data_IF_357294771979
#
_entry.id   IF_357294771979
#
_cell.length_a   1.000
_cell.length_b   1.000
_cell.length_c   1.000
_cell.angle_alpha   90.00
_cell.angle_beta   90.00
_cell.angle_gamma   90.00
#
_symmetry.space_group_name_H-M   'P 1'
#
loop_
_entity.id
_entity.type
_entity.pdbx_description
1 polymer ?
#
# COMPACT_ATOMS: atom_id res chain seq x y z
N UNK A 1 33.41 -7.25 48.22
CA UNK A 1 33.49 -7.72 46.91
C UNK A 1 32.43 -7.54 45.80
N UNK A 2 33.06 -7.10 45.32
CA UNK A 2 32.24 -6.36 43.88
C UNK A 2 32.52 -6.90 42.65
N UNK A 3 31.05 -7.13 42.44
CA UNK A 3 30.85 -8.05 41.00
C UNK A 3 30.82 -6.81 39.97
N UNK A 4 31.69 -6.84 39.00
CA UNK A 4 31.63 -6.14 37.40
C UNK A 4 30.67 -6.69 36.68
N UNK A 5 29.74 -5.78 35.94
CA UNK A 5 29.09 -5.85 35.13
C UNK A 5 29.41 -5.82 33.81
N UNK A 6 29.77 -6.47 32.93
CA UNK A 6 30.27 -6.70 31.70
C UNK A 6 29.71 -6.20 30.89
N UNK A 7 29.56 -5.17 29.87
CA UNK A 7 28.73 -4.63 29.17
C UNK A 7 29.22 -5.42 28.02
N UNK A 8 28.28 -6.19 26.88
CA UNK A 8 28.67 -6.26 26.13
C UNK A 8 28.26 -4.97 24.78
N UNK A 9 29.33 -3.92 23.91
CA UNK A 9 28.88 -3.40 22.70
C UNK A 9 29.00 -4.39 21.66
N UNK A 10 28.11 -3.98 21.00
CA UNK A 10 27.51 -4.71 19.72
C UNK A 10 28.16 -3.49 18.86
N UNK A 11 29.06 -4.00 18.28
CA UNK A 11 29.82 -2.67 16.89
C UNK A 11 29.21 -3.20 15.71
N UNK A 12 28.33 -2.49 15.49
CA UNK A 12 27.86 -2.64 13.54
C UNK A 12 29.29 -3.00 12.95
N UNK A 13 29.01 -3.21 11.83
CA UNK A 13 29.94 -3.39 10.34
C UNK A 13 29.99 -1.41 10.13
N UNK A 14 30.92 -1.25 9.53
CA UNK A 14 31.47 -0.18 9.05
C UNK A 14 30.52 -0.19 7.45
N UNK A 15 29.75 1.08 7.42
CA UNK A 15 29.13 1.25 5.53
C UNK A 15 30.27 1.00 4.99
N UNK A 16 30.15 0.41 3.75
CA UNK A 16 30.99 0.33 2.71
C UNK A 16 30.67 1.62 1.86
N UNK A 17 31.73 1.91 1.14
CA UNK A 17 31.56 3.42 0.05
C UNK A 17 30.05 3.02 -1.00
N UNK A 18 29.40 4.28 -0.20
CA UNK A 18 28.12 4.95 -1.27
C UNK A 18 28.89 5.78 -2.38
N UNK A 19 28.75 5.37 -3.75
CA UNK A 19 28.91 6.72 -4.90
C UNK A 19 27.25 7.34 -4.99
N UNK A 20 27.37 8.50 -4.36
CA UNK A 20 26.15 9.62 -4.45
C UNK A 20 26.13 10.12 -5.99
N UNK A 21 25.22 9.98 -6.63
CA UNK A 21 24.94 10.66 -7.42
C UNK A 21 23.42 11.58 -7.54
N UNK A 22 23.81 12.84 -7.91
CA UNK A 22 22.11 13.32 -7.92
C UNK A 22 21.63 13.39 -8.91
N UNK A 23 20.92 13.19 -8.85
CA UNK A 23 19.82 13.57 -10.29
C UNK A 23 18.80 14.75 -9.94
N UNK A 24 18.74 15.57 -11.06
CA UNK A 24 18.38 16.54 -11.21
C UNK A 24 17.02 16.69 -12.06
N UNK A 25 15.66 16.23 -11.56
CA UNK A 25 14.57 16.65 -13.02
C UNK A 25 14.08 18.02 -12.03
N UNK A 26 13.93 18.91 -13.33
CA UNK A 26 13.05 20.21 -13.25
C UNK A 26 13.11 20.89 -11.84
N UNK A 27 14.17 21.08 -11.25
CA UNK A 27 14.19 21.81 -10.10
C UNK A 27 14.16 21.33 -8.72
N UNK A 28 13.43 19.95 -8.53
CA UNK A 28 13.80 19.49 -7.39
C UNK A 28 14.93 18.52 -7.41
N UNK A 29 16.20 18.74 -5.82
CA UNK A 29 17.04 17.55 -5.48
C UNK A 29 16.56 16.61 -5.05
N UNK A 30 16.07 15.21 -5.82
CA UNK A 30 16.36 13.93 -5.49
C UNK A 30 17.52 13.58 -4.56
N UNK A 31 17.53 13.40 -3.58
CA UNK A 31 18.60 12.44 -2.96
C UNK A 31 18.84 11.30 -3.13
N UNK A 32 19.61 10.62 -4.54
CA UNK A 32 19.21 9.36 -5.07
C UNK A 32 20.28 8.57 -4.47
N UNK A 33 20.07 7.34 -3.28
CA UNK A 33 21.64 6.97 -2.77
C UNK A 33 21.20 5.58 -3.79
N UNK A 34 22.32 5.10 -4.80
CA UNK A 34 22.64 3.43 -4.90
C UNK A 34 23.47 2.96 -4.34
N UNK A 35 22.62 1.74 -3.29
CA UNK A 35 23.44 0.74 -3.29
C UNK A 35 24.39 -0.34 -3.75
N UNK A 36 25.18 -0.97 -3.32
CA UNK A 36 26.15 -1.76 -3.89
C UNK A 36 24.86 -3.14 -3.95
N UNK A 37 24.67 -3.84 -4.96
CA UNK A 37 23.75 -5.45 -4.74
C UNK A 37 24.61 -6.13 -3.57
N UNK A 38 23.17 -6.58 -2.85
CA UNK A 38 23.49 -6.71 -1.56
C UNK A 38 23.86 -8.66 -1.90
N UNK A 39 24.67 -9.30 -1.02
CA UNK A 39 25.19 -11.03 -1.55
C UNK A 39 23.65 -11.69 -1.27
N UNK A 40 23.31 -12.56 -2.17
CA UNK A 40 21.82 -13.40 -2.28
C UNK A 40 22.02 -13.99 -0.72
N UNK A 41 21.17 -13.67 -0.31
CA UNK A 41 20.42 -14.53 0.94
C UNK A 41 20.19 -15.70 0.46
N UNK A 42 20.66 -17.13 0.35
CA UNK A 42 20.35 -18.27 0.34
C UNK A 42 18.98 -18.82 1.25
N UNK A 43 17.89 -18.47 1.10
CA UNK A 43 16.65 -19.11 1.82
C UNK A 43 16.57 -20.26 2.40
N UNK A 44 16.84 -20.77 3.69
CA UNK A 44 16.69 -22.13 4.07
C UNK A 44 15.99 -22.99 3.28
N UNK A 45 16.11 -24.11 3.15
CA UNK A 45 16.39 -25.10 1.63
C UNK A 45 15.11 -25.73 1.67
N UNK A 46 14.11 -25.47 2.74
CA UNK A 46 12.79 -26.76 2.40
C UNK A 46 11.50 -25.85 2.33
N UNK A 47 11.76 -24.85 2.09
CA UNK A 47 10.42 -24.04 1.82
C UNK A 47 10.02 -24.47 0.16
N UNK A 48 11.03 -24.74 -0.34
CA UNK A 48 10.73 -24.83 -2.09
C UNK A 48 11.10 -25.95 -2.80
N UNK A 49 11.19 -27.09 -1.28
CA UNK A 49 11.73 -28.44 -2.12
C UNK A 49 10.44 -29.17 -3.08
N UNK A 50 9.46 -28.77 -2.75
CA UNK A 50 7.69 -29.04 -3.48
C UNK A 50 7.81 -28.17 -4.50
N UNK A 51 8.17 -27.29 -4.87
CA UNK A 51 8.48 -26.27 -6.43
C UNK A 51 9.38 -26.12 -6.68
N UNK A 52 10.46 -27.21 -7.42
CA UNK A 52 11.75 -26.62 -7.67
C UNK A 52 11.59 -27.39 -9.15
N UNK A 53 10.27 -28.20 -9.52
CA UNK A 53 9.79 -28.67 -10.94
C UNK A 53 9.05 -27.49 -11.53
N UNK A 54 8.40 -26.22 -10.70
CA UNK A 54 7.33 -25.49 -11.48
C UNK A 54 8.88 -24.54 -12.57
N UNK A 55 8.09 -23.74 -13.22
CA UNK A 55 8.63 -22.49 -13.63
C UNK A 55 9.62 -21.80 -12.96
N UNK A 56 10.29 -21.04 -13.31
CA UNK A 56 11.23 -20.23 -12.34
C UNK A 56 10.43 -19.13 -11.77
N UNK A 57 9.35 -18.52 -12.66
CA UNK A 57 8.74 -17.66 -12.50
C UNK A 57 7.79 -18.00 -11.40
N UNK A 58 7.46 -18.91 -11.45
CA UNK A 58 6.37 -18.96 -10.16
C UNK A 58 7.18 -19.88 -9.03
N UNK A 59 8.47 -20.25 -9.12
CA UNK A 59 8.90 -20.33 -8.15
C UNK A 59 9.35 -19.26 -7.45
N UNK A 60 9.77 -18.20 -7.65
CA UNK A 60 9.48 -16.57 -7.51
C UNK A 60 8.51 -16.07 -6.79
N UNK A 61 7.07 -16.56 -7.31
CA UNK A 61 5.99 -15.82 -6.51
C UNK A 61 5.64 -16.63 -5.43
N UNK A 62 6.45 -18.21 -5.39
CA UNK A 62 6.08 -18.81 -4.02
C UNK A 62 7.13 -18.27 -3.26
N UNK A 63 8.10 -18.14 -3.37
CA UNK A 63 8.89 -17.60 -2.63
C UNK A 63 8.43 -16.15 -2.27
N UNK A 64 8.12 -15.28 -2.42
CA UNK A 64 7.82 -13.97 -2.45
C UNK A 64 6.72 -14.57 -1.15
N UNK A 65 5.71 -15.08 -1.59
CA UNK A 65 4.45 -15.30 0.00
C UNK A 65 5.03 -15.91 0.86
N UNK A 66 6.41 -16.77 0.69
CA UNK A 66 7.19 -16.95 2.06
C UNK A 66 7.38 -15.90 3.01
N UNK A 67 7.23 -14.84 2.51
CA UNK A 67 7.77 -13.71 3.18
C UNK A 67 6.80 -13.08 3.91
N UNK A 68 6.67 -13.34 5.44
CA UNK A 68 6.22 -12.14 6.67
C UNK A 68 6.89 -10.56 6.67
N UNK A 69 6.37 -9.60 6.01
CA UNK A 69 6.84 -8.11 6.42
C UNK A 69 5.90 -7.18 6.39
N UNK A 70 5.80 -6.98 7.56
CA UNK A 70 4.97 -5.89 8.73
C UNK A 70 6.11 -4.79 8.22
N UNK A 71 5.56 -3.96 8.31
CA UNK A 71 5.90 -2.43 8.42
C UNK A 71 6.91 -2.75 8.94
N UNK A 72 8.08 -1.54 8.75
CA UNK A 72 9.47 -1.36 9.63
C UNK A 72 9.73 -2.89 10.12
N UNK A 73 10.03 -3.83 9.73
CA UNK A 73 10.53 -5.25 9.85
C UNK A 73 11.60 -5.17 9.14
N UNK A 74 12.86 -6.15 10.00
CA UNK A 74 13.86 -6.70 9.09
C UNK A 74 13.78 -7.19 7.58
N UNK A 75 12.53 -8.04 7.89
CA UNK A 75 12.14 -9.18 6.65
C UNK A 75 12.13 -8.41 5.52
N UNK A 76 11.29 -6.60 5.60
CA UNK A 76 10.89 -5.91 4.49
C UNK A 76 12.34 -6.13 3.61
N UNK A 77 13.32 -5.63 4.92
CA UNK A 77 14.77 -4.91 3.91
C UNK A 77 15.07 -6.15 3.39
N UNK A 78 15.07 -7.23 4.23
CA UNK A 78 15.70 -8.58 3.39
C UNK A 78 14.78 -8.50 1.92
N UNK A 79 13.49 -8.63 1.89
CA UNK A 79 13.02 -9.11 1.08
C UNK A 79 12.92 -7.97 -0.12
N UNK A 80 13.29 -6.52 0.10
CA UNK A 80 13.89 -5.14 -0.66
C UNK A 80 14.66 -6.09 -1.39
N UNK A 81 15.68 -6.12 -0.83
CA UNK A 81 17.21 -6.40 -0.94
C UNK A 81 17.57 -7.50 -1.83
N UNK A 82 16.62 -8.66 -1.51
CA UNK A 82 16.76 -9.78 -2.35
C UNK A 82 16.34 -9.49 -3.75
N UNK A 83 14.81 -8.91 -4.16
CA UNK A 83 13.91 -8.70 -5.41
C UNK A 83 14.20 -7.74 -5.85
N UNK A 84 14.65 -6.37 -4.84
CA UNK A 84 13.87 -5.08 -5.68
C UNK A 84 14.91 -4.29 -5.96
N UNK A 85 15.93 -4.43 -4.83
CA UNK A 85 17.67 -3.78 -4.58
C UNK A 85 17.88 -3.90 -5.22
N UNK A 86 18.58 -5.33 -5.55
CA UNK A 86 19.49 -6.09 -6.33
C UNK A 86 19.17 -5.81 -7.52
N UNK A 87 18.50 -5.35 -8.66
CA UNK A 87 18.21 -4.20 -9.78
C UNK A 87 19.31 -3.38 -9.91
N UNK A 88 20.56 -3.45 -11.23
CA UNK A 88 21.38 -2.44 -10.65
C UNK A 88 20.90 -0.66 -11.76
N UNK A 89 19.68 -0.88 -11.57
CA UNK A 89 18.94 0.27 -12.20
C UNK A 89 18.06 1.27 -10.69
N UNK A 90 18.04 0.17 -9.92
CA UNK A 90 17.56 0.67 -8.47
C UNK A 90 17.76 1.38 -8.14
N UNK A 91 17.19 2.38 -7.03
CA UNK A 91 17.91 4.01 -6.10
C UNK A 91 16.52 3.73 -5.01
N UNK A 92 16.62 4.09 -4.29
CA UNK A 92 15.88 4.77 -3.32
C UNK A 92 15.42 6.54 -2.91
N UNK A 93 14.07 6.36 -2.98
CA UNK A 93 13.44 7.57 -2.62
C UNK A 93 13.74 7.68 -1.22
N UNK A 94 14.31 9.10 -0.28
CA UNK A 94 14.07 8.59 1.29
C UNK A 94 13.46 10.35 1.61
N UNK A 95 12.93 10.48 2.67
CA UNK A 95 12.00 11.16 2.85
C UNK A 95 13.25 12.55 3.38
N UNK A 96 13.20 14.01 3.81
CA UNK A 96 14.58 14.71 3.94
C UNK A 96 14.79 14.34 5.68
N UNK A 97 14.07 13.41 6.68
CA UNK A 97 14.65 13.28 7.73
C UNK A 97 15.15 11.87 7.95
N UNK A 98 15.33 11.36 6.38
CA UNK A 98 16.15 9.77 6.09
C UNK A 98 15.52 8.62 6.01
N UNK A 99 14.29 8.81 5.90
CA UNK A 99 13.22 7.47 6.16
C UNK A 99 13.32 6.64 4.70
N UNK A 100 13.36 5.76 4.17
CA UNK A 100 13.26 4.87 3.26
C UNK A 100 11.64 5.26 2.57
N UNK A 101 11.33 5.73 1.58
CA UNK A 101 9.97 5.91 0.97
C UNK A 101 9.71 5.11 -0.08
N UNK A 102 10.42 4.83 -0.82
CA UNK A 102 10.56 3.58 -1.95
C UNK A 102 11.19 2.83 -2.39
N UNK A 103 11.46 2.36 -3.28
CA UNK A 103 12.34 1.48 -4.11
C UNK A 103 12.23 1.76 -5.23
N UNK A 104 12.94 2.38 -6.09
CA UNK A 104 12.47 2.50 -7.99
C UNK A 104 13.59 2.15 -8.95
N UNK A 105 12.76 1.40 -9.76
CA UNK A 105 13.45 0.68 -10.92
C UNK A 105 12.91 1.32 -12.25
N UNK A 106 13.71 2.43 -13.01
CA UNK A 106 13.48 2.61 -14.38
C UNK A 106 13.72 2.17 -15.12
N UNK A 107 13.20 1.15 -15.96
CA UNK A 107 13.27 0.34 -17.14
C UNK A 107 13.59 1.48 -18.85
N UNK A 108 12.82 2.72 -18.05
CA UNK A 108 12.81 3.86 -19.14
C UNK A 108 13.16 5.41 -18.91
N UNK A 109 13.64 6.23 -19.79
CA UNK A 109 14.17 7.43 -19.26
C UNK A 109 12.92 8.34 -19.79
N UNK A 110 12.23 8.03 -20.88
CA UNK A 110 11.15 9.01 -21.48
C UNK A 110 9.85 8.28 -21.35
N UNK A 111 9.34 7.04 -21.02
CA UNK A 111 7.82 6.73 -20.48
C UNK A 111 7.55 7.60 -19.55
N UNK A 112 6.35 7.94 -19.62
CA UNK A 112 5.31 8.84 -18.54
C UNK A 112 4.75 8.06 -18.25
N UNK A 113 4.49 6.72 -17.41
CA UNK A 113 4.02 5.47 -16.58
C UNK A 113 4.75 5.61 -15.41
N UNK A 114 4.01 5.38 -14.98
CA UNK A 114 4.56 4.73 -13.15
C UNK A 114 3.43 3.56 -12.81
N UNK A 115 4.65 2.86 -12.31
CA UNK A 115 3.81 1.33 -11.92
C UNK A 115 3.61 1.20 -10.32
N UNK A 116 2.92 1.07 -10.33
CA UNK A 116 3.34 1.04 -7.65
C UNK A 116 2.99 -0.53 -7.75
N UNK A 117 3.35 -0.80 -6.36
CA UNK A 117 3.32 -1.98 -5.73
C UNK A 117 3.70 -1.70 -3.90
N UNK A 118 3.02 -2.49 -3.20
CA UNK A 118 4.07 -1.96 -1.71
C UNK A 118 4.44 -3.00 -1.20
N UNK A 119 5.52 -3.01 -0.38
CA UNK A 119 6.24 -4.28 -0.16
C UNK A 119 6.02 -4.71 1.43
N UNK A 120 5.17 -3.84 2.02
CA UNK A 120 4.46 -4.63 3.27
C UNK A 120 3.39 -5.40 3.52
N UNK A 121 3.07 -5.98 4.20
CA UNK A 121 1.71 -6.49 4.20
C UNK A 121 1.68 -6.33 5.95
N UNK A 122 0.16 -6.79 6.03
CA UNK A 122 -0.66 -7.00 7.34
C UNK A 122 0.09 -8.13 8.82
N UNK A 123 0.99 -8.83 7.69
CA UNK A 123 1.44 -9.88 9.25
C UNK A 123 1.71 -9.19 10.48
N UNK A 124 1.04 -9.84 11.28
CA UNK A 124 1.57 -9.49 13.18
C UNK A 124 3.07 -9.31 13.33
N UNK A 125 3.85 -10.81 13.08
CA UNK A 125 5.09 -11.04 12.99
C UNK A 125 5.89 -11.43 11.74
N UNK A 126 7.37 -10.70 11.70
CA UNK A 126 7.85 -11.14 10.35
C UNK A 126 8.93 -12.34 10.89
N UNK A 127 9.57 -12.61 9.33
CA UNK A 127 10.01 -13.89 9.12
C UNK A 127 9.38 -14.53 7.87
N UNK A 128 9.12 -15.64 8.17
CA UNK A 128 8.99 -16.86 7.10
C UNK A 128 7.72 -17.82 7.22
N UNK A 129 7.03 -18.12 6.04
CA UNK A 129 6.02 -18.98 6.49
C UNK A 129 5.72 -20.03 5.18
N UNK A 130 5.03 -21.26 5.96
CA UNK A 130 4.71 -22.11 4.39
C UNK A 130 3.34 -21.58 4.02
N UNK A 131 3.47 -21.67 2.80
CA UNK A 131 2.39 -20.93 1.34
C UNK A 131 1.94 -22.62 0.85
N UNK A 132 1.05 -22.79 0.35
CA UNK A 132 0.39 -24.29 -0.27
C UNK A 132 0.00 -23.51 -1.46
N UNK A 133 0.88 -24.35 -2.65
CA UNK A 133 0.31 -23.53 -4.73
C UNK A 133 -0.11 -25.32 -4.37
N UNK A 134 -1.72 -24.57 -5.20
CA UNK A 134 -2.72 -26.17 -5.94
C UNK A 134 -2.61 -26.06 -7.08
N UNK A 135 -1.50 -26.30 -7.91
CA UNK A 135 -1.57 -25.68 -9.52
C UNK A 135 -2.71 -26.82 -10.63
N UNK A 136 -3.29 -27.37 -9.54
CA UNK A 136 -4.48 -28.09 -10.87
C UNK A 136 -5.45 -27.01 -10.29
N UNK A 137 -6.09 -26.27 -9.04
CA UNK A 137 -6.76 -25.33 -8.90
C UNK A 137 -6.37 -23.93 -9.34
N UNK A 138 -5.08 -24.25 -9.26
CA UNK A 138 -4.41 -22.74 -9.54
C UNK A 138 -4.43 -21.83 -8.31
N UNK A 139 -4.34 -22.52 -7.24
CA UNK A 139 -4.88 -21.46 -6.30
C UNK A 139 -3.64 -21.18 -5.01
N UNK A 140 -3.14 -20.65 -4.89
CA UNK A 140 -2.09 -20.19 -3.82
C UNK A 140 -2.96 -19.59 -2.38
N UNK A 141 -2.69 -20.45 -1.40
CA UNK A 141 -2.60 -20.69 0.18
C UNK A 141 -1.58 -20.18 1.36
N UNK A 142 -2.11 -19.58 2.36
CA UNK A 142 -1.27 -19.90 3.48
C UNK A 142 -1.55 -21.40 3.66
N UNK A 143 -0.34 -22.21 4.14
CA UNK A 143 -0.24 -23.04 4.50
C UNK A 143 -0.82 -23.39 6.23
N UNK A 144 -2.02 -23.67 6.68
CA UNK A 144 -2.54 -23.70 7.97
C UNK A 144 -1.73 -25.11 8.79
N UNK A 145 -0.73 -24.51 9.62
CA UNK A 145 -0.42 -25.78 10.96
C UNK A 145 -1.40 -26.27 11.75
N UNK A 146 -1.94 -28.04 11.16
CA UNK A 146 -2.52 -28.21 12.29
C UNK A 146 -2.89 -28.27 13.33
N UNK A 147 -4.00 -27.47 14.12
CA UNK A 147 -3.89 -26.66 15.39
C UNK A 147 -3.34 -25.59 16.00
N UNK A 148 -2.70 -24.77 14.81
CA UNK A 148 -2.52 -23.25 15.42
C UNK A 148 -3.29 -22.34 14.41
N UNK A 149 -4.11 -21.60 14.44
CA UNK A 149 -4.68 -20.68 13.89
C UNK A 149 -3.87 -19.47 14.43
N UNK A 150 -2.95 -18.90 13.76
CA UNK A 150 -2.36 -17.74 14.10
C UNK A 150 -2.49 -16.89 13.58
N UNK A 151 -4.37 -16.52 12.79
CA UNK A 151 -4.49 -15.17 11.90
C UNK A 151 -3.80 -14.25 11.11
N UNK A 152 -2.57 -15.09 10.32
CA UNK A 152 -2.10 -14.29 9.92
C UNK A 152 -1.88 -14.47 8.38
N UNK A 153 -2.17 -13.34 7.83
CA UNK A 153 -1.92 -13.30 6.08
C UNK A 153 -1.52 -14.06 4.56
N UNK A 154 -2.20 -14.31 3.91
CA UNK A 154 -0.77 -15.13 3.04
C UNK A 154 -0.03 -14.20 2.47
N UNK A 155 -0.17 -12.62 2.59
CA UNK A 155 0.44 -11.39 1.65
C UNK A 155 0.56 -11.23 0.68
N UNK A 156 -0.65 -11.66 0.18
CA UNK A 156 -0.89 -11.61 -1.83
C UNK A 156 -1.19 -9.98 -1.80
N UNK A 157 -1.65 -9.49 -0.96
CA UNK A 157 -1.81 -8.43 -0.44
C UNK A 157 -0.61 -7.69 -0.37
N UNK A 158 0.45 -6.70 -1.00
CA UNK A 158 0.65 -6.75 -2.29
C UNK A 158 1.69 -7.52 -3.14
N UNK A 159 2.20 -8.61 -2.73
CA UNK A 159 2.56 -9.90 -3.20
C UNK A 159 2.83 -10.19 -4.23
N UNK A 160 1.32 -10.18 -4.63
CA UNK A 160 0.85 -10.31 -6.50
C UNK A 160 1.09 -9.45 -7.52
N UNK A 161 1.17 -8.11 -6.89
CA UNK A 161 1.57 -6.99 -7.53
C UNK A 161 3.22 -6.57 -7.73
N UNK A 162 3.62 -6.82 -6.61
CA UNK A 162 5.17 -7.47 -6.87
C UNK A 162 5.51 -8.33 -7.96
N UNK A 163 4.73 -9.42 -7.89
CA UNK A 163 5.73 -10.37 -9.18
C UNK A 163 5.06 -10.20 -10.30
N UNK A 164 3.91 -9.14 -10.47
CA UNK A 164 3.47 -8.71 -11.78
C UNK A 164 4.51 -7.68 -12.40
N UNK A 165 4.88 -6.39 -11.43
CA UNK A 165 5.96 -5.90 -11.51
C UNK A 165 7.40 -6.29 -12.20
N UNK A 166 7.54 -7.19 -11.36
CA UNK A 166 9.45 -7.63 -11.49
C UNK A 166 8.90 -8.58 -12.87
N UNK A 167 8.04 -8.86 -13.66
CA UNK A 167 8.02 -9.98 -14.46
C UNK A 167 7.93 -9.04 -15.69
N UNK A 168 7.24 -7.79 -15.87
CA UNK A 168 7.17 -6.76 -16.56
C UNK A 168 8.84 -6.05 -17.08
N UNK A 169 9.07 -5.65 -15.11
CA UNK A 169 10.63 -5.42 -15.33
C UNK A 169 11.57 -6.30 -16.30
N UNK A 170 11.88 -7.46 -15.69
CA UNK A 170 12.18 -8.60 -16.84
C UNK A 170 11.93 -8.71 -18.18
N UNK A 171 10.71 -8.34 -18.73
CA UNK A 171 10.31 -7.86 -20.20
C UNK A 171 10.40 -6.96 -20.63
N UNK A 172 11.03 -5.79 -19.91
CA UNK A 172 11.56 -4.66 -20.31
C UNK A 172 10.85 -4.04 -20.87
N UNK A 173 9.56 -3.97 -20.49
CA UNK A 173 8.61 -2.74 -19.89
C UNK A 173 8.71 -1.42 -20.02
N UNK A 174 8.51 -0.47 -20.84
CA UNK A 174 8.78 0.74 -20.25
C UNK A 174 8.27 1.44 -19.21
N UNK A 175 8.55 2.35 -18.28
CA UNK A 175 8.13 2.82 -17.43
C UNK A 175 8.63 2.88 -15.92
N UNK A 176 8.79 3.55 -15.11
CA UNK A 176 9.22 3.37 -13.14
C UNK A 176 8.14 2.95 -12.82
N UNK A 177 8.76 2.31 -12.08
CA UNK A 177 8.24 1.03 -11.18
C UNK A 177 8.73 1.45 -9.92
N UNK A 178 7.47 1.64 -8.80
CA UNK A 178 7.87 2.30 -7.65
C UNK A 178 7.34 0.97 -6.64
N UNK A 179 8.25 0.78 -5.40
CA UNK A 179 7.85 -0.52 -4.74
C UNK A 179 7.67 0.56 -3.20
N UNK A 180 6.57 0.98 -2.91
CA UNK A 180 6.54 1.57 -1.49
C UNK A 180 6.28 0.80 -0.14
N UNK A 181 7.17 1.90 0.85
CA UNK A 181 7.10 0.99 2.15
C UNK A 181 5.86 1.86 2.70
N UNK A 182 5.24 1.14 3.77
CA UNK A 182 4.28 1.24 4.65
C UNK A 182 2.96 1.79 3.93
N UNK A 183 2.88 1.05 3.00
CA UNK A 183 1.63 1.10 2.59
C UNK A 183 -0.27 0.61 3.65
N UNK A 184 0.33 -0.52 4.18
CA UNK A 184 -0.52 -0.89 5.24
C UNK A 184 -1.13 -0.13 6.38
N UNK A 185 -0.09 0.96 6.27
CA UNK A 185 -0.12 1.76 7.73
C UNK A 185 -0.36 3.11 7.41
N UNK A 186 -0.90 3.10 6.42
CA UNK A 186 -1.32 4.41 6.25
C UNK A 186 -0.57 4.97 4.61
N UNK A 187 0.00 4.53 3.93
CA UNK A 187 0.28 4.97 2.90
C UNK A 187 1.53 6.21 3.32
N UNK A 188 2.53 5.44 3.97
CA UNK A 188 3.69 6.75 4.80
C UNK A 188 4.69 6.78 3.48
N UNK A 189 5.04 5.91 2.83
CA UNK A 189 5.87 6.40 1.69
C UNK A 189 5.37 6.99 0.78
N UNK A 190 4.40 6.54 0.10
CA UNK A 190 3.54 7.52 -1.17
C UNK A 190 3.41 8.96 -0.73
N UNK A 191 3.07 9.01 0.47
CA UNK A 191 2.49 10.06 0.85
C UNK A 191 3.74 11.05 1.54
N UNK A 192 4.65 10.83 2.12
CA UNK A 192 5.60 11.51 1.87
C UNK A 192 6.52 11.24 0.34
N UNK A 193 6.61 10.71 -0.91
CA UNK A 193 6.99 10.79 -2.17
C UNK A 193 5.92 12.16 -2.68
N UNK A 194 4.70 11.85 -2.19
CA UNK A 194 3.52 13.37 -2.54
C UNK A 194 3.93 14.81 -2.11
N UNK A 195 4.26 14.71 -0.66
CA UNK A 195 5.01 16.17 0.02
C UNK A 195 6.21 16.63 -0.43
N UNK A 196 6.83 15.48 -0.92
CA UNK A 196 8.23 16.30 -0.91
C UNK A 196 8.71 15.74 -2.37
N UNK A 197 8.04 15.58 -3.34
CA UNK A 197 8.76 15.01 -4.43
C UNK A 197 7.60 15.30 -5.60
N UNK A 198 6.36 16.70 -5.27
CA UNK A 198 5.59 16.48 -6.26
C UNK A 198 6.02 17.47 -7.63
N UNK A 199 7.34 17.50 -7.93
CA UNK A 199 7.29 18.21 -9.41
C UNK A 199 8.37 16.61 -10.20
N UNK A 200 8.62 15.38 -9.68
CA UNK A 200 9.12 14.36 -9.85
C UNK A 200 7.64 13.80 -10.61
N UNK A 201 6.69 13.37 -9.73
CA UNK A 201 5.19 13.07 -10.02
C UNK A 201 4.47 13.78 -11.27
N UNK A 202 4.53 15.09 -11.00
CA UNK A 202 4.16 16.23 -12.29
C UNK A 202 4.81 15.31 -13.96
N UNK A 203 6.01 14.52 -13.80
CA UNK A 203 6.51 14.31 -14.73
C UNK A 203 6.06 13.30 -15.80
N UNK A 204 4.98 12.44 -14.62
CA UNK A 204 4.17 11.29 -15.02
C UNK A 204 2.86 11.88 -15.66
N UNK A 205 2.36 11.15 -16.53
CA UNK A 205 0.45 11.01 -17.16
C UNK A 205 -0.27 10.21 -16.80
N UNK A 206 0.37 9.02 -15.77
CA UNK A 206 -0.47 7.97 -15.38
C UNK A 206 0.36 7.19 -14.54
N UNK A 207 -0.74 7.17 -13.33
CA UNK A 207 0.28 5.92 -12.47
C UNK A 207 -1.11 4.58 -12.09
N UNK A 208 -0.35 3.51 -12.12
CA UNK A 208 -0.92 2.03 -11.92
C UNK A 208 -0.15 1.14 -10.87
N UNK A 209 -1.12 1.22 -10.07
CA UNK A 209 -0.76 0.41 -8.80
C UNK A 209 -1.19 -1.32 -9.30
N UNK A 210 -0.62 -2.31 -9.00
CA UNK A 210 -1.52 -3.53 -9.24
C UNK A 210 -1.53 -3.97 -7.97
N UNK A 211 -2.79 -3.67 -7.19
CA UNK A 211 -2.77 -3.98 -5.79
C UNK A 211 -4.61 -3.88 -5.52
N UNK A 212 -5.48 -4.56 -6.15
CA UNK A 212 -6.82 -4.24 -6.10
C UNK A 212 -6.93 -5.67 -6.24
N UNK A 213 -8.09 -6.35 -5.55
CA UNK A 213 -8.21 -7.59 -5.03
C UNK A 213 -9.48 -7.77 -6.36
N UNK A 214 -9.96 -9.62 -6.73
CA UNK A 214 -10.84 -9.54 -7.73
C UNK A 214 -9.90 -9.41 -8.79
N UNK A 215 -10.61 -10.23 -10.16
CA UNK A 215 -10.10 -10.00 -11.07
C UNK A 215 -10.52 -9.33 -12.01
N UNK A 216 -11.15 -8.16 -12.02
CA UNK A 216 -11.98 -7.52 -13.28
C UNK A 216 -12.14 -6.18 -13.04
N UNK A 217 -11.58 -5.16 -12.10
CA UNK A 217 -11.53 -4.16 -11.92
C UNK A 217 -10.44 -3.01 -12.52
N UNK A 218 -10.59 -1.78 -13.07
CA UNK A 218 -10.38 -0.84 -13.51
C UNK A 218 -10.62 0.14 -12.38
N UNK A 219 -10.08 0.92 -11.41
CA UNK A 219 -10.27 1.44 -10.69
C UNK A 219 -10.28 2.69 -10.93
N UNK A 220 -11.48 3.59 -10.85
CA UNK A 220 -11.69 5.45 -11.33
C UNK A 220 -11.95 6.19 -9.68
N UNK A 221 -11.99 5.92 -8.95
CA UNK A 221 -12.51 6.51 -8.25
C UNK A 221 -11.37 5.67 -6.85
N UNK A 222 -10.77 6.83 -6.48
CA UNK A 222 -9.77 6.05 -4.75
C UNK A 222 -9.88 7.50 -3.98
N UNK A 223 -9.93 6.95 -2.64
CA UNK A 223 -10.14 8.15 -1.51
C UNK A 223 -11.75 8.13 -1.73
N UNK A 224 -11.57 9.53 -1.58
CA UNK A 224 -12.79 10.54 -1.82
C UNK A 224 -12.97 11.22 -3.08
N UNK A 225 -12.58 10.85 -4.05
CA UNK A 225 -12.45 11.37 -6.05
C UNK A 225 -12.13 10.63 -6.57
N UNK A 226 -12.14 11.09 -7.84
CA UNK A 226 -11.73 10.39 -9.32
C UNK A 226 -10.07 10.85 -9.47
N UNK A 227 -10.13 9.49 -9.68
CA UNK A 227 -8.76 9.43 -9.98
C UNK A 227 -8.40 9.01 -11.07
N UNK A 228 -8.79 8.30 -11.81
CA UNK A 228 -8.54 8.74 -13.68
C UNK A 228 -9.92 8.81 -13.95
N UNK A 229 -9.66 8.94 -15.82
CA UNK A 229 -10.63 9.55 -16.50
C UNK A 229 -11.95 8.29 -17.05
N UNK A 230 -12.73 8.48 -17.28
CA UNK A 230 -13.63 6.96 -17.77
C UNK A 230 -12.55 7.22 -19.31
N UNK A 231 -12.14 7.51 -20.07
CA UNK A 231 -11.87 7.46 -21.74
C UNK A 231 -10.28 6.34 -21.15
N UNK A 232 -9.29 7.00 -19.79
CA UNK A 232 -8.45 6.18 -19.60
C UNK A 232 -8.91 4.86 -19.21
N UNK A 233 -9.70 4.95 -18.16
CA UNK A 233 -10.08 3.31 -17.46
C UNK A 233 -10.74 2.72 -18.92
N UNK A 234 -11.85 2.87 -19.70
CA UNK A 234 -12.12 2.72 -20.96
C UNK A 234 -11.05 1.64 -21.49
N UNK A 235 -10.16 2.53 -22.19
CA UNK A 235 -9.12 2.29 -23.08
C UNK A 235 -8.13 0.84 -22.04
N UNK A 236 -7.14 1.10 -21.32
CA UNK A 236 -6.91 -0.03 -20.37
C UNK A 236 -7.74 -0.72 -20.20
N UNK A 237 -8.73 -0.84 -19.93
CA UNK A 237 -10.05 -2.34 -19.83
C UNK A 237 -9.91 -3.11 -21.05
N UNK A 238 -10.17 -2.24 -22.58
CA UNK A 238 -10.50 -2.77 -23.30
C UNK A 238 -8.87 -3.21 -23.86
N UNK A 239 -7.46 -2.80 -23.67
CA UNK A 239 -6.23 -3.30 -24.19
C UNK A 239 -5.89 -4.44 -23.04
N UNK A 240 -6.06 -4.43 -22.17
CA UNK A 240 -6.19 -5.72 -21.06
C UNK A 240 -7.06 -6.78 -21.69
N UNK A 241 -7.96 -6.97 -22.24
CA UNK A 241 -9.27 -7.52 -22.36
C UNK A 241 -8.83 -8.00 -23.89
N UNK A 242 -8.19 -6.95 -24.50
CA UNK A 242 -7.83 -7.85 -25.93
C UNK A 242 -6.65 -8.54 -26.17
N UNK A 243 -5.63 -8.74 -25.04
CA UNK A 243 -4.50 -9.46 -24.68
C UNK A 243 -4.56 -10.83 -24.83
N UNK A 244 -5.65 -11.23 -25.55
CA UNK A 244 -5.93 -12.72 -25.57
C UNK A 244 -6.00 -13.66 -24.41
N UNK A 245 -5.86 -13.01 -23.11
CA UNK A 245 -5.64 -14.00 -21.86
C UNK A 245 -7.16 -14.03 -21.30
N UNK A 246 -8.68 -13.76 -21.97
CA UNK A 246 -9.83 -14.04 -21.76
C UNK A 246 -9.75 -13.44 -20.10
N UNK A 247 -9.41 -11.90 -20.33
CA UNK A 247 -9.83 -11.05 -19.15
C UNK A 247 -10.94 -10.32 -19.13
N UNK A 248 -11.53 -9.99 -18.48
CA UNK A 248 -13.27 -9.37 -18.66
C UNK A 248 -12.94 -7.50 -17.38
N UNK A 249 -11.99 -6.97 -17.72
CA UNK A 249 -11.38 -5.86 -17.02
C UNK A 249 -12.46 -4.95 -17.29
N UNK A 250 -13.04 -4.15 -16.37
CA UNK A 250 -14.22 -2.85 -16.88
C UNK A 250 -13.79 -1.90 -15.53
N UNK A 251 -14.51 -0.88 -15.97
CA UNK A 251 -14.18 0.52 -15.18
C UNK A 251 -15.25 0.38 -14.40
N UNK A 252 -13.95 0.81 -12.67
CA UNK A 252 -14.83 0.42 -11.46
C UNK A 252 -14.84 1.47 -10.93
N UNK A 253 -16.07 1.67 -9.88
CA UNK A 253 -16.02 2.88 -8.95
C UNK A 253 -15.03 2.96 -7.60
N UNK A 254 -15.79 1.39 -7.21
CA UNK A 254 -15.68 1.07 -5.98
C UNK A 254 -14.62 0.53 -4.92
N UNK A 255 -13.30 1.91 -5.50
CA UNK A 255 -11.96 1.68 -5.26
C UNK A 255 -12.21 2.57 -3.51
N UNK A 256 -11.47 1.85 -2.70
CA UNK A 256 -10.99 2.93 -1.47
C UNK A 256 -9.47 3.50 -0.98
N UNK A 257 -8.52 2.60 -0.74
CA UNK A 257 -7.05 3.21 -1.19
C UNK A 257 -5.75 2.29 -1.40
N UNK A 258 -5.36 2.86 -2.41
CA UNK A 258 -4.19 2.29 -2.44
C UNK A 258 -2.63 3.34 -2.56
N UNK A 259 -1.35 3.56 -2.97
CA UNK A 259 -0.36 4.34 -2.76
C UNK A 259 -0.62 5.17 -3.76
N UNK A 260 -1.15 4.72 -5.07
CA UNK A 260 -1.48 5.85 -6.26
C UNK A 260 -3.02 6.89 -5.98
N UNK A 261 -3.40 6.62 -4.82
CA UNK A 261 -4.10 7.62 -4.04
C UNK A 261 -3.64 8.93 -4.12
N UNK A 262 -1.92 8.91 -3.46
CA UNK A 262 -1.90 10.19 -3.07
C UNK A 262 -1.30 11.22 -4.13
N UNK A 263 -1.23 10.58 -5.38
CA UNK A 263 -0.90 10.93 -6.38
C UNK A 263 -1.64 11.64 -7.09
N UNK A 264 -2.94 11.87 -6.88
CA UNK A 264 -4.10 12.12 -7.72
C UNK A 264 -3.93 14.10 -8.10
N UNK A 265 -3.20 14.38 -7.01
CA UNK A 265 -3.46 15.89 -6.98
C UNK A 265 -2.03 16.22 -8.11
N UNK A 266 -1.35 15.43 -8.07
CA UNK A 266 0.28 15.48 -9.31
C UNK A 266 -0.08 14.68 -10.29
N UNK A 267 -0.66 13.78 -10.76
CA UNK A 267 -0.33 12.73 -12.23
C UNK A 267 -2.00 12.64 -12.45
N UNK A 268 -1.97 12.83 -13.55
CA UNK A 268 -3.39 13.30 -14.14
C UNK A 268 -4.44 11.83 -14.27
N UNK A 269 -3.62 10.17 -14.84
CA UNK A 269 -4.47 9.35 -14.66
C UNK A 269 -3.90 7.98 -12.95
N UNK A 270 -4.90 7.95 -12.34
CA UNK A 270 -4.15 7.16 -11.21
C UNK A 270 -5.02 5.60 -10.82
N UNK A 271 -4.99 4.82 -11.32
CA UNK A 271 -5.73 3.79 -10.87
C UNK A 271 -5.11 2.70 -10.10
N UNK A 272 -5.75 1.47 -9.77
CA UNK A 272 -5.48 0.29 -9.18
C UNK A 272 -6.37 -0.87 -9.79
N UNK A 273 -5.54 -1.75 -10.21
CA UNK A 273 -6.22 -2.80 -11.37
C UNK A 273 -6.24 -4.01 -10.61
N UNK A 274 -7.22 -5.12 -10.44
CA UNK A 274 -7.39 -6.24 -9.76
C UNK A 274 -6.05 -7.05 -10.52
N UNK A 275 -5.04 -7.87 -9.51
CA UNK A 275 -4.45 -8.65 -9.52
C UNK A 275 -4.80 -10.37 -8.97
N UNK A 276 -5.64 -10.80 -8.76
CA UNK A 276 -6.49 -12.18 -8.73
C UNK A 276 -6.16 -12.33 -7.03
N UNK A 277 -5.95 -11.62 -6.10
CA UNK A 277 -6.26 -12.18 -4.70
C UNK A 277 -7.19 -11.69 -4.14
N UNK A 278 -7.64 -12.27 -3.07
CA UNK A 278 -8.90 -12.24 -2.61
C UNK A 278 -9.07 -12.34 -0.93
N UNK A 279 -9.77 -11.99 0.25
CA UNK A 279 -10.14 -12.04 0.95
C UNK A 279 -8.67 -11.26 2.42
N UNK A 280 -8.25 -10.52 1.40
CA UNK A 280 -7.15 -10.11 2.05
C UNK A 280 -6.86 -9.36 3.38
N UNK A 281 -6.29 -9.41 4.22
CA UNK A 281 -5.83 -9.19 5.39
C UNK A 281 -6.80 -10.45 6.53
N UNK A 282 -6.65 -11.51 5.83
CA UNK A 282 -7.38 -12.60 6.81
C UNK A 282 -6.57 -13.88 6.38
N UNK A 283 -7.01 -14.29 7.66
CA UNK A 283 -6.55 -16.39 7.37
C UNK A 283 -6.96 -17.08 6.40
N UNK A 284 -7.73 -16.13 5.53
CA UNK A 284 -8.51 -16.87 4.18
C UNK A 284 -8.26 -16.42 2.95
N UNK A 285 -7.54 -15.28 3.13
CA UNK A 285 -6.62 -14.58 1.19
C UNK A 285 -6.09 -15.73 1.21
N UNK A 286 -6.34 -15.53 -0.30
CA UNK A 286 -5.88 -16.53 -1.23
C UNK A 286 -5.44 -15.64 -2.67
N UNK A 287 -4.96 -16.41 -3.78
CA UNK A 287 -4.52 -16.04 -4.45
C UNK A 287 -4.48 -17.01 -6.21
N UNK A 288 -5.57 -16.04 -6.74
CA UNK A 288 -5.75 -16.79 -8.28
C UNK A 288 -4.61 -17.08 -9.19
N UNK A 289 -3.35 -17.86 -8.94
CA UNK A 289 -2.45 -17.55 -10.11
C UNK A 289 -2.41 -17.83 -11.14
N UNK A 290 -3.65 -18.68 -11.39
CA UNK A 290 -3.47 -18.51 -13.02
C UNK A 290 -3.78 -17.07 -13.76
N UNK A 291 -4.92 -16.64 -12.85
CA UNK A 291 -4.83 -15.33 -13.38
C UNK A 291 -4.24 -14.31 -13.62
N UNK A 292 -3.16 -14.30 -12.27
CA UNK A 292 -2.13 -13.43 -12.52
C UNK A 292 -1.06 -13.63 -13.51
N UNK A 293 -0.82 -14.79 -14.00
CA UNK A 293 -0.17 -15.20 -14.78
C UNK A 293 -0.30 -14.77 -16.19
N UNK A 294 -2.02 -14.76 -16.20
CA UNK A 294 -2.52 -14.03 -17.45
C UNK A 294 -2.75 -12.59 -17.66
N UNK A 295 -2.79 -12.14 -16.33
CA UNK A 295 -2.46 -10.47 -15.84
C UNK A 295 -1.36 -9.82 -16.63
N UNK A 296 0.27 -11.18 -15.75
CA UNK A 296 1.26 -10.70 -16.30
C UNK A 296 1.49 -10.55 -17.86
N UNK A 297 1.12 -11.82 -18.87
CA UNK A 297 1.48 -11.29 -19.93
C UNK A 297 0.06 -10.76 -20.65
N UNK A 298 -1.03 -10.27 -20.12
CA UNK A 298 -1.71 -8.71 -20.69
C UNK A 298 -0.86 -7.55 -20.38
N UNK A 299 -0.30 -7.37 -19.30
CA UNK A 299 0.14 -5.93 -18.61
C UNK A 299 1.49 -5.67 -19.74
N UNK A 300 2.42 -6.53 -20.29
CA UNK A 300 3.27 -6.71 -20.83
C UNK A 300 3.09 -6.22 -22.42
N UNK A 301 1.50 -6.91 -22.98
CA UNK A 301 1.39 -6.72 -24.26
C UNK A 301 0.76 -4.94 -24.37
N UNK A 302 0.35 -4.31 -22.98
CA UNK A 302 -0.44 -2.93 -22.86
C UNK A 302 0.56 -1.70 -23.85
N UNK A 303 -0.14 -1.15 -24.67
CA UNK A 303 0.77 0.29 -25.22
C UNK A 303 0.37 1.20 -24.61
N UNK A 304 0.88 0.93 -23.44
CA UNK A 304 1.21 2.16 -21.86
C UNK A 304 1.21 3.43 -22.65
N UNK A 305 1.45 3.91 -23.38
CA UNK A 305 2.02 5.50 -24.47
C UNK A 305 0.92 5.81 -25.12
N UNK A 306 -0.18 4.76 -25.64
CA UNK A 306 -0.92 5.51 -26.35
C UNK A 306 -2.86 5.56 -25.73
N UNK A 307 -2.45 5.15 -24.57
CA UNK A 307 -3.65 5.23 -22.65
C UNK A 307 -3.75 6.51 -23.40
N UNK A 308 -5.19 7.87 -23.29
CA UNK A 308 -5.52 8.73 -23.27
C UNK A 308 -4.97 9.34 -21.82
N UNK A 309 -4.89 10.76 -21.62
CA UNK A 309 -4.50 11.17 -20.51
C UNK A 309 -5.74 12.71 -20.74
N UNK A 310 -6.50 12.57 -19.82
CA UNK A 310 -8.10 13.78 -19.64
C UNK A 310 -8.16 14.22 -18.58
N UNK A 311 -7.79 13.50 -17.35
CA UNK A 311 -8.08 14.51 -16.12
C UNK A 311 -6.87 15.03 -15.73
N UNK A 312 -7.26 15.86 -15.04
CA UNK A 312 -6.48 17.16 -14.49
C UNK A 312 -6.53 16.89 -13.24
N UNK A 313 -4.71 17.10 -13.10
CA UNK A 313 -4.50 16.92 -11.33
C UNK A 313 -5.16 18.14 -10.73
N UNK A 314 -5.81 17.90 -9.63
CA UNK A 314 -6.59 18.99 -8.70
C UNK A 314 -7.54 19.28 -9.05
N UNK A 315 -8.46 18.71 -10.38
CA UNK A 315 -9.68 18.71 -10.34
C UNK A 315 -10.39 17.53 -9.74
N UNK A 316 -11.47 18.10 -8.74
CA UNK A 316 -12.06 17.77 -7.89
C UNK A 316 -13.55 17.00 -8.39
N UNK A 317 -13.66 15.78 -8.95
CA UNK A 317 -14.64 14.86 -9.08
C UNK A 317 -15.08 14.19 -8.42
N UNK A 318 -15.94 14.27 -7.45
CA UNK A 318 -16.60 13.14 -6.62
C UNK A 318 -18.02 12.59 -6.59
N UNK A 319 -17.96 11.55 -6.29
CA UNK A 319 -19.52 10.97 -6.41
C UNK A 319 -20.28 10.73 -5.76
N UNK A 320 -19.91 11.65 -4.58
CA UNK A 320 -20.87 12.46 -3.36
C UNK A 320 -20.60 14.14 -3.88
N UNK A 321 -20.93 14.52 -4.72
CA UNK A 321 -20.87 15.50 -4.60
C UNK A 321 -22.06 16.30 -4.03
N UNK A 322 -21.52 17.04 -2.92
CA UNK A 322 -22.90 17.13 -2.19
C UNK A 322 -23.73 18.36 -1.92
N UNK A 323 -23.75 18.56 -3.53
CA UNK A 323 -24.49 19.55 -4.04
C UNK A 323 -26.35 19.03 -4.44
N UNK A 324 -26.43 17.62 -4.44
CA UNK A 324 -27.82 16.85 -5.00
C UNK A 324 -28.38 16.90 -3.80
N UNK A 325 -27.54 17.15 -2.72
CA UNK A 325 -28.27 16.54 -1.05
C UNK A 325 -28.68 18.11 -0.54
N UNK A 326 -27.90 19.07 -0.96
CA UNK A 326 -28.32 20.20 -0.82
C UNK A 326 -29.97 21.00 -1.36
N UNK A 327 -29.32 20.74 -2.90
CA UNK A 327 -30.95 21.15 -3.47
C UNK A 327 -32.32 20.66 -3.42
N UNK A 328 -31.79 19.51 -3.01
CA UNK A 328 -33.19 18.62 -2.82
C UNK A 328 -33.83 19.17 -1.09
N UNK A 329 -33.03 19.55 -0.05
CA UNK A 329 -33.79 19.76 1.20
C UNK A 329 -34.00 21.30 1.46
N UNK A 330 -33.31 22.63 0.57
CA UNK A 330 -33.96 23.48 0.57
C UNK A 330 -32.79 23.89 1.69
N UNK A 331 -31.69 23.70 2.20
CA UNK A 331 -30.93 24.31 2.81
C UNK A 331 -30.02 25.77 1.63
N UNK A 332 -30.40 26.93 2.25
CA UNK A 332 -29.46 27.88 1.52
C UNK A 332 -28.01 27.73 1.42
N UNK A 333 -27.65 28.30 -0.14
CA UNK A 333 -26.72 28.38 -0.40
C UNK A 333 -25.40 29.49 0.82
N UNK A 334 -24.37 28.60 0.55
CA UNK A 334 -23.54 29.17 0.98
C UNK A 334 -22.32 28.55 0.93
N UNK A 335 -21.42 28.72 -0.43
CA UNK A 335 -20.12 28.08 -1.28
C UNK A 335 -19.15 28.13 -0.15
N UNK A 336 -18.50 26.67 0.19
CA UNK A 336 -17.33 26.65 0.58
C UNK A 336 -16.45 27.10 -0.44
N UNK A 337 -15.97 27.57 -0.18
CA UNK A 337 -14.29 27.60 -0.55
C UNK A 337 -13.09 26.37 -0.23
N UNK A 338 -13.49 25.94 -0.63
CA UNK A 338 -11.96 24.67 -0.37
C UNK A 338 -10.79 25.10 -1.19
N UNK A 339 -9.39 24.93 -0.05
CA UNK A 339 -8.33 25.82 -0.51
C UNK A 339 -7.69 24.10 -1.30
N UNK A 340 -7.89 24.86 -2.62
CA UNK A 340 -6.39 24.17 -3.80
C UNK A 340 -5.67 23.96 -2.80
N UNK A 341 -4.92 23.02 -2.50
CA UNK A 341 -3.86 22.26 -1.87
C UNK A 341 -3.35 21.73 -0.57
N UNK A 342 -2.50 20.73 -1.05
CA UNK A 342 -1.73 19.95 -0.02
C UNK A 342 -2.60 18.58 0.68
N UNK A 343 -2.12 17.63 0.96
CA UNK A 343 -1.41 16.24 1.50
C UNK A 343 -2.84 16.39 2.49
N UNK A 344 -3.15 14.36 2.77
CA UNK A 344 -4.19 14.05 3.91
C UNK A 344 -3.35 14.95 5.18
N UNK A 345 -2.65 15.00 5.21
CA UNK A 345 -1.89 15.78 6.74
C UNK A 345 -2.91 17.24 6.98
N UNK A 346 -2.77 17.78 5.74
CA UNK A 346 -4.16 19.03 5.89
C UNK A 346 -5.86 19.26 5.92
N UNK A 347 -5.94 17.33 5.44
CA UNK A 347 -6.81 16.89 6.12
C UNK A 347 -7.70 17.10 7.63
N UNK A 348 -6.79 16.63 8.61
CA UNK A 348 -7.06 16.84 9.55
C UNK A 348 -6.61 17.89 10.55
N UNK A 349 -6.16 19.34 9.81
CA UNK A 349 -5.90 20.43 10.21
C UNK A 349 -7.31 21.21 10.36
N UNK A 350 -8.05 21.63 11.21
CA UNK A 350 -8.17 23.85 11.33
C UNK A 350 -10.01 23.71 11.41
N UNK A 351 -11.01 22.75 11.49
CA UNK A 351 -12.19 23.25 11.94
C UNK A 351 -12.89 22.14 12.54
N UNK A 352 -12.13 20.84 13.48
CA UNK A 352 -12.42 20.10 14.15
C UNK A 352 -12.41 20.43 15.58
N UNK A 353 -13.35 21.46 16.40
CA UNK A 353 -13.02 21.25 17.91
C UNK A 353 -12.52 20.09 18.20
N UNK A 354 -11.09 20.48 18.36
CA UNK A 354 -10.21 19.08 19.21
C UNK A 354 -10.80 18.42 20.35
N UNK A 355 -11.40 17.57 19.74
CA UNK A 355 -11.95 16.16 20.90
C UNK A 355 -10.96 16.12 21.51
N UNK A 356 -10.96 16.33 22.67
CA UNK A 356 -9.66 16.42 23.85
C UNK A 356 -9.77 14.74 24.41
N UNK A 357 -8.91 14.00 24.46
CA UNK A 357 -8.91 12.95 25.40
C UNK A 357 -10.08 13.19 26.50
N UNK A 358 -10.05 14.58 27.35
CA UNK A 358 -11.20 14.86 28.07
C UNK A 358 -12.33 14.44 27.56
N UNK A 359 -12.79 14.88 26.52
CA UNK A 359 -13.77 14.64 25.99
C UNK A 359 -14.48 13.86 25.07
N UNK A 360 -13.47 12.73 25.07
CA UNK A 360 -13.75 11.00 24.38
C UNK A 360 -13.93 10.98 25.89
N UNK A 361 -13.39 10.81 27.12
CA UNK A 361 -13.41 9.91 28.21
C UNK A 361 -14.83 10.58 29.05
N UNK A 362 -15.25 11.75 28.60
CA UNK A 362 -16.75 11.94 29.08
C UNK A 362 -18.17 11.76 28.18
N UNK A 363 -17.35 10.95 27.13
CA UNK A 363 -18.53 10.31 25.98
C UNK A 363 -18.87 8.37 26.85
N UNK A 364 -20.15 8.52 26.63
CA UNK A 364 -20.73 7.70 26.94
C UNK A 364 -20.21 6.37 25.59
N UNK A 365 -20.35 5.45 26.20
CA UNK A 365 -19.98 3.94 25.38
C UNK A 365 -21.32 4.19 23.69
N UNK A 366 -22.05 4.55 23.82
CA UNK A 366 -23.44 4.91 22.87
C UNK A 366 -23.09 5.85 22.31
N UNK A 367 -22.15 7.31 22.84
CA UNK A 367 -21.78 8.39 22.06
C UNK A 367 -20.38 7.99 21.13
N UNK A 368 -19.56 7.25 21.68
CA UNK A 368 -18.34 6.62 21.07
C UNK A 368 -18.99 5.78 19.65
N UNK A 369 -19.88 4.74 20.21
CA UNK A 369 -19.83 3.88 18.97
C UNK A 369 -20.59 4.49 18.18
N UNK A 370 -21.82 5.95 17.98
CA UNK A 370 -21.82 6.75 17.22
C UNK A 370 -20.68 7.70 16.19
N UNK A 371 -20.08 7.66 17.17
CA UNK A 371 -18.55 8.51 16.34
C UNK A 371 -18.12 7.92 15.44
N UNK A 372 -17.88 6.61 16.25
CA UNK A 372 -17.46 5.28 15.25
C UNK A 372 -18.07 5.17 14.43
N UNK A 373 -18.97 4.67 14.36
CA UNK A 373 -19.90 4.70 13.28
C UNK A 373 -20.40 5.54 12.07
N UNK A 374 -20.01 6.76 12.68
CA UNK A 374 -20.58 8.02 11.70
C UNK A 374 -19.15 8.22 10.95
N UNK A 375 -17.56 7.59 11.62
CA UNK A 375 -16.63 7.67 11.01
C UNK A 375 -16.75 6.36 9.87
N UNK A 376 -17.05 5.52 10.31
CA UNK A 376 -17.25 3.93 9.80
C UNK A 376 -18.38 3.94 8.58
N UNK A 377 -19.48 4.88 9.08
CA UNK A 377 -20.51 5.25 7.66
C UNK A 377 -20.13 5.73 6.25
N UNK A 378 -18.94 6.49 6.49
CA UNK A 378 -17.90 7.18 5.20
C UNK A 378 -17.05 6.07 4.63
N UNK A 379 -16.55 5.02 5.31
CA UNK A 379 -15.73 4.38 4.87
C UNK A 379 -16.49 2.69 4.73
N UNK A 380 -17.53 2.36 4.60
CA UNK A 380 -18.64 1.29 4.92
C UNK A 380 -18.30 -0.11 3.70
N UNK A 381 -17.60 -0.29 2.79
CA UNK A 381 -17.08 -1.65 1.76
C UNK A 381 -16.72 -2.49 1.73
N UNK A 382 -15.09 -2.08 2.58
CA UNK A 382 -13.82 -3.24 2.65
C UNK A 382 -13.66 -2.69 4.23
N UNK A 383 -13.60 -2.11 4.85
CA UNK A 383 -13.08 -1.88 6.41
C UNK A 383 -14.31 -2.37 7.48
N UNK A 384 -15.18 -3.16 7.29
CA UNK A 384 -15.83 -3.60 8.42
C UNK A 384 -14.96 -4.47 9.57
N UNK A 385 -13.82 -5.10 9.13
CA UNK A 385 -12.62 -5.69 9.51
C UNK A 385 -11.90 -4.89 10.33
N UNK A 386 -11.41 -4.26 9.73
CA UNK A 386 -9.95 -2.95 10.54
C UNK A 386 -11.38 -1.96 11.75
N UNK A 387 -12.52 -1.95 11.04
CA UNK A 387 -13.20 -0.83 12.19
C UNK A 387 -13.79 -2.05 13.33
N UNK A 388 -13.73 -3.43 13.57
CA UNK A 388 -14.05 -3.96 14.41
C UNK A 388 -12.93 -4.34 15.08
N UNK A 389 -11.63 -4.46 14.66
CA UNK A 389 -10.42 -4.45 15.02
C UNK A 389 -10.03 -3.15 16.09
N UNK A 390 -10.40 -2.27 15.04
CA UNK A 390 -9.98 -0.60 15.95
C UNK A 390 -11.05 -0.17 16.90
N UNK A 391 -12.73 -1.04 16.87
CA UNK A 391 -13.36 -0.79 18.01
C UNK A 391 -12.77 -1.82 19.39
N UNK A 392 -11.93 -2.73 19.35
CA UNK A 392 -11.62 -3.51 20.19
C UNK A 392 -10.33 -2.74 21.02
N UNK A 393 -9.49 -2.23 20.31
CA UNK A 393 -8.28 -1.24 20.53
C UNK A 393 -8.86 -0.05 21.37
N UNK A 394 -9.88 0.14 21.07
CA UNK A 394 -10.60 1.53 21.52
C UNK A 394 -10.85 1.03 23.25
N UNK A 395 -11.96 -0.03 22.72
CA UNK A 395 -12.67 -0.61 24.34
C UNK A 395 -11.39 -1.04 25.08
N UNK A 396 -9.75 -1.81 24.86
CA UNK A 396 -8.83 -1.72 25.53
C UNK A 396 -8.38 -0.41 26.02
N UNK A 397 -8.44 0.24 25.49
CA UNK A 397 -7.90 1.61 26.12
C UNK A 397 -8.63 2.16 26.89
N UNK A 398 -9.98 2.34 26.64
CA UNK A 398 -11.12 3.04 27.51
C UNK A 398 -11.33 1.87 28.60
N UNK A 399 -11.01 0.68 28.80
CA UNK A 399 -10.60 -0.01 30.13
C UNK A 399 -9.31 0.47 30.81
N UNK A 400 -8.47 0.61 30.29
CA UNK A 400 -6.79 1.20 30.80
C UNK A 400 -7.44 2.25 31.64
N UNK A 401 -8.06 2.91 30.54
CA UNK A 401 -8.09 4.98 31.30
C UNK A 401 -9.41 4.34 32.79
N UNK A 402 -10.02 3.88 32.83
CA UNK A 402 -11.25 3.58 33.51
C UNK A 402 -10.71 3.29 34.97
N UNK A 403 -9.25 2.17 34.49
CA UNK A 403 -8.63 1.72 35.82
C UNK A 403 -7.68 2.97 36.23
N UNK A 404 -7.18 3.38 35.51
CA UNK A 404 -6.41 4.39 36.02
C UNK A 404 -7.04 5.81 36.72
N UNK A 405 -8.11 5.89 36.19
CA UNK A 405 -9.08 7.30 36.66
C UNK A 405 -9.85 6.50 37.91
N UNK A 406 -9.78 5.12 38.35
CA UNK A 406 -10.37 4.35 39.80
C UNK A 406 -9.42 4.72 40.35
N UNK A 407 -7.95 4.33 39.88
CA UNK A 407 -6.94 4.76 40.76
C UNK A 407 -6.68 5.66 41.48
N UNK A 408 -7.05 6.82 40.72
CA UNK A 408 -6.81 8.10 40.61
C UNK A 408 -7.90 9.18 42.34
N UNK A 409 -9.20 8.09 41.56
CA UNK A 409 -10.23 8.61 43.08
C UNK A 409 -10.29 8.30 44.22
N UNK A 410 -9.13 6.96 44.14
CA UNK A 410 -9.13 6.27 44.97
C UNK A 410 -7.44 6.75 45.90
N UNK A 411 -6.52 7.40 45.44
CA UNK A 411 -5.75 8.45 45.96
C UNK A 411 -6.44 9.59 46.59
N UNK A 412 -7.48 9.85 45.75
CA UNK A 412 -8.21 11.61 46.03
C UNK A 412 -9.14 11.20 47.36
N UNK A 413 -9.79 9.92 47.53
CA UNK A 413 -10.01 10.04 49.14
C UNK A 413 -9.50 9.10 49.90
N UNK A 414 -8.43 8.75 49.70
CA UNK A 414 -6.76 8.38 50.86
C UNK A 414 -6.82 9.68 51.36
N UNK A 415 -6.21 10.88 50.78
CA UNK A 415 -5.91 12.39 51.22
C UNK A 415 -6.90 13.08 51.77
N UNK A 416 -7.95 12.70 52.10
CA UNK A 416 -9.06 13.73 52.43
C UNK A 416 -9.45 12.73 54.19
#
# INVERSE_FOLDING_TARGET
>A
MSRSKKQHKFTYPRKTNMTKSTYSHRGDKLSVVRAAPPEPVVPPTNYMAEYEHLPEDIQQLVRIHTFKRPHGSTAVDQFVDQYIACDPRSYTIRSKSGEDLAVVIATSDTSRTMFSAHVDTVHRTSGRQHVSYDHEMGLMVKTQNAGMSDNECLGADDGAGIWALLQMIKANVPGTYVFHYGEEVGGIGSSGIALECPAWLASFDRAIAIDRKGTEDVITYQGWGRCCSDAFAKALSAQLNAAGQGHTFKPDTGGVFTDTANYVSDIPECTNLSCGYDAQHTSHENLDVEFLIRLKDALIEVDWESLPTERKPGEVDSLYAFDDYRTKWGYGSTTPTYPTTRSQAAYYGDEREEVTLDALAKMTKRQLRTLVAKAAIDDLTDTLGDALDRIAELEDTVWMLEGELAGVNQAVEDAE
#
